data_IF_858995149325
#
_entry.id   IF_858995149325
#
_cell.length_a   1.000
_cell.length_b   1.000
_cell.length_c   1.000
_cell.angle_alpha   90.00
_cell.angle_beta   90.00
_cell.angle_gamma   90.00
#
_symmetry.space_group_name_H-M   'P 1'
#
loop_
_entity.id
_entity.type
_entity.pdbx_description
1 polymer ?
#
# COMPACT_ATOMS: atom_id res chain seq x y z
N UNK A 1 43.59 -20.38 -1.44
CA UNK A 1 41.97 -19.63 -2.11
C UNK A 1 41.26 -19.41 -1.70
N UNK A 2 40.92 -18.60 -0.76
CA UNK A 2 39.37 -18.22 -0.01
C UNK A 2 38.16 -17.74 -1.58
N UNK A 3 37.37 -19.13 -1.81
CA UNK A 3 36.51 -18.85 -2.77
C UNK A 3 35.48 -17.75 -1.51
N UNK A 4 35.10 -16.81 -1.44
CA UNK A 4 34.25 -15.98 -0.81
C UNK A 4 33.10 -16.06 -1.65
N UNK A 5 32.15 -17.01 -1.08
CA UNK A 5 30.91 -17.39 -1.37
C UNK A 5 30.24 -15.74 -1.33
N UNK A 6 29.98 -14.82 -2.63
CA UNK A 6 29.17 -13.70 -2.45
C UNK A 6 27.81 -14.00 -1.72
N UNK A 7 27.91 -13.05 -0.68
CA UNK A 7 26.53 -13.49 0.04
C UNK A 7 25.25 -13.59 -1.22
N UNK A 8 24.40 -14.98 -1.07
CA UNK A 8 23.58 -14.84 -2.01
C UNK A 8 22.78 -13.84 -1.33
N UNK A 9 22.15 -12.44 -2.29
CA UNK A 9 21.30 -11.30 -1.86
C UNK A 9 19.66 -11.98 -1.49
N UNK A 10 19.36 -12.00 -0.65
CA UNK A 10 17.89 -12.40 0.00
C UNK A 10 17.36 -10.99 -1.10
N UNK A 11 16.68 -11.54 -2.09
CA UNK A 11 15.15 -11.21 -2.72
C UNK A 11 14.48 -10.39 -1.54
N UNK A 12 14.66 -8.62 -1.61
CA UNK A 12 13.50 -7.88 -0.78
C UNK A 12 12.39 -8.28 -0.88
N UNK A 13 11.72 -8.21 0.42
CA UNK A 13 10.51 -8.59 0.85
C UNK A 13 9.20 -7.00 0.88
N UNK A 14 8.68 -7.86 0.15
CA UNK A 14 7.27 -6.99 0.31
C UNK A 14 6.49 -6.72 1.29
N UNK A 15 6.45 -5.66 1.65
CA UNK A 15 5.47 -4.89 3.53
C UNK A 15 4.27 -4.39 3.13
N UNK A 16 3.43 -4.85 4.03
CA UNK A 16 2.39 -4.18 4.24
C UNK A 16 2.63 -2.61 4.85
N UNK A 17 1.40 -2.05 4.53
CA UNK A 17 1.13 -0.46 5.55
C UNK A 17 1.25 -0.45 6.85
N UNK A 18 1.04 -1.46 7.49
CA UNK A 18 0.67 -1.27 9.22
C UNK A 18 2.56 -1.24 9.58
N UNK A 19 3.42 -2.46 8.69
CA UNK A 19 4.49 -2.98 8.79
C UNK A 19 5.49 -0.84 8.73
N UNK A 20 5.00 -0.46 7.40
CA UNK A 20 5.59 0.81 7.07
C UNK A 20 5.13 1.87 8.02
N UNK A 21 4.10 1.85 8.90
CA UNK A 21 3.98 2.61 9.49
C UNK A 21 4.47 2.89 10.88
N UNK A 22 4.70 1.21 11.32
CA UNK A 22 5.44 1.09 11.98
C UNK A 22 7.37 2.00 12.13
N UNK A 23 7.61 1.91 10.91
CA UNK A 23 8.59 2.21 10.52
C UNK A 23 8.96 3.58 10.83
N UNK A 24 7.47 4.49 10.61
CA UNK A 24 7.60 5.88 10.99
C UNK A 24 7.11 6.71 12.27
N UNK A 25 6.83 5.38 13.23
CA UNK A 25 6.47 5.72 14.59
C UNK A 25 7.89 6.46 15.13
N UNK A 26 7.46 7.44 16.12
CA UNK A 26 8.43 8.81 16.33
C UNK A 26 9.25 9.66 15.21
N UNK A 27 8.18 9.70 14.14
CA UNK A 27 8.88 10.33 12.78
C UNK A 27 10.11 9.81 11.96
N UNK A 28 10.51 10.32 10.88
CA UNK A 28 11.83 10.47 10.41
C UNK A 28 12.20 12.00 10.03
N UNK A 29 13.34 11.50 9.56
CA UNK A 29 14.37 12.82 9.07
C UNK A 29 15.08 12.88 7.88
N UNK A 30 15.43 14.25 7.38
CA UNK A 30 15.84 13.64 6.11
C UNK A 30 17.73 13.50 5.62
N UNK A 31 17.48 12.57 4.96
CA UNK A 31 19.17 11.99 4.99
C UNK A 31 19.49 11.64 3.87
N UNK A 32 20.57 12.42 3.70
CA UNK A 32 21.73 12.81 2.73
C UNK A 32 22.06 10.89 2.26
N UNK A 33 21.43 10.13 1.42
CA UNK A 33 22.03 9.01 1.25
C UNK A 33 22.89 8.98 0.06
N UNK A 34 23.81 8.26 -0.40
CA UNK A 34 24.88 8.60 -0.97
C UNK A 34 24.34 7.90 -2.49
N UNK A 35 24.71 8.33 -3.56
CA UNK A 35 24.08 7.64 -5.11
C UNK A 35 24.47 6.37 -5.55
N UNK A 36 25.43 5.71 -4.58
CA UNK A 36 25.52 3.90 -5.14
C UNK A 36 23.81 3.50 -4.33
N UNK A 37 23.70 4.20 -2.85
CA UNK A 37 22.34 3.84 -2.68
C UNK A 37 20.89 3.67 -3.07
N UNK A 38 20.53 5.41 -3.97
CA UNK A 38 19.95 5.87 -4.39
C UNK A 38 20.08 4.64 -6.10
N UNK A 39 20.87 4.44 -6.51
CA UNK A 39 20.96 3.63 -7.60
C UNK A 39 20.54 2.32 -6.93
N UNK A 40 20.77 2.03 -6.15
CA UNK A 40 20.50 0.47 -5.86
C UNK A 40 19.10 0.60 -5.38
N UNK A 41 18.33 1.24 -5.17
CA UNK A 41 16.63 1.37 -4.80
C UNK A 41 16.27 1.60 -6.33
N UNK A 42 16.64 2.37 -7.29
CA UNK A 42 16.08 2.43 -8.46
C UNK A 42 15.80 1.02 -9.54
N UNK A 43 17.21 0.79 -8.91
CA UNK A 43 18.03 -1.03 -9.91
C UNK A 43 16.27 -1.45 -9.45
N UNK A 44 16.60 -1.54 -7.91
CA UNK A 44 15.63 -2.71 -7.22
C UNK A 44 14.14 -2.02 -7.87
N UNK A 45 13.28 -0.85 -7.72
CA UNK A 45 12.22 -1.10 -8.58
C UNK A 45 12.16 -1.30 -9.78
N UNK A 46 13.13 -0.85 -10.69
CA UNK A 46 12.94 -1.72 -12.24
C UNK A 46 13.17 -3.24 -12.08
N UNK A 47 13.63 -4.06 -11.35
CA UNK A 47 13.88 -5.73 -11.46
C UNK A 47 12.13 -6.11 -10.56
N UNK A 48 11.36 -5.47 -9.90
CA UNK A 48 10.21 -5.50 -9.43
C UNK A 48 9.13 -5.23 -10.02
N UNK A 49 9.32 -4.29 -11.53
CA UNK A 49 8.40 -3.89 -12.09
C UNK A 49 7.22 -5.03 -12.51
N UNK A 50 8.13 -6.23 -13.05
CA UNK A 50 6.99 -7.01 -13.24
C UNK A 50 5.98 -7.85 -12.32
N UNK A 51 6.89 -8.14 -11.47
CA UNK A 51 5.93 -8.59 -10.09
C UNK A 51 4.49 -7.37 -9.62
N UNK A 52 5.36 -6.26 -9.61
CA UNK A 52 4.48 -4.98 -9.04
C UNK A 52 3.46 -4.43 -10.06
N UNK A 53 3.65 -4.91 -11.12
CA UNK A 53 2.39 -4.70 -12.28
C UNK A 53 3.05 -3.02 -12.42
N UNK A 54 3.53 -2.90 -12.18
CA UNK A 54 4.19 -1.13 -12.57
C UNK A 54 4.16 -0.36 -13.82
N UNK A 55 3.55 0.40 -14.51
CA UNK A 55 3.88 1.08 -15.73
C UNK A 55 5.00 0.96 -16.35
N UNK A 56 5.55 0.99 -17.46
CA UNK A 56 6.50 2.11 -18.45
C UNK A 56 6.50 3.02 -17.55
N UNK A 57 7.58 3.56 -16.97
CA UNK A 57 8.04 5.06 -16.45
C UNK A 57 9.58 5.17 -16.58
N UNK A 58 9.88 6.74 -17.22
CA UNK A 58 11.14 7.25 -16.80
C UNK A 58 11.86 6.83 -15.76
N UNK A 59 13.08 6.56 -16.28
CA UNK A 59 14.56 6.59 -15.09
C UNK A 59 14.08 7.91 -14.31
N UNK A 60 13.46 8.29 -12.96
CA UNK A 60 13.88 9.51 -12.26
C UNK A 60 15.51 9.95 -12.54
N UNK A 61 15.53 10.97 -12.40
CA UNK A 61 16.99 11.51 -11.90
C UNK A 61 17.44 11.23 -10.17
N UNK A 62 18.62 11.23 -9.67
CA UNK A 62 19.03 10.72 -8.88
C UNK A 62 18.58 11.36 -7.54
N UNK A 63 18.09 13.19 -7.99
CA UNK A 63 18.28 14.28 -7.56
C UNK A 63 16.75 13.94 -7.13
N UNK A 64 16.05 13.79 -7.45
CA UNK A 64 14.26 13.40 -7.08
C UNK A 64 14.04 12.24 -6.36
N UNK A 65 14.89 11.46 -6.38
CA UNK A 65 15.35 10.06 -5.55
C UNK A 65 15.68 10.75 -4.41
N UNK A 66 14.62 10.72 -3.09
CA UNK A 66 15.04 11.19 -1.81
C UNK A 66 15.06 9.88 -0.17
N UNK A 67 15.77 10.12 0.18
CA UNK A 67 15.82 8.94 1.87
C UNK A 67 15.68 10.16 3.27
N UNK A 68 14.75 9.27 3.90
CA UNK A 68 14.57 9.56 5.31
C UNK A 68 14.76 8.74 6.19
N UNK A 69 15.11 8.59 7.01
CA UNK A 69 15.63 7.81 8.58
C UNK A 69 14.44 7.92 9.13
N UNK A 70 14.48 6.60 9.79
CA UNK A 70 13.40 6.49 11.06
C UNK A 70 13.85 6.45 12.08
N UNK A 71 13.56 7.19 12.79
CA UNK A 71 13.78 8.06 14.69
C UNK A 71 14.03 6.35 15.50
N UNK A 72 13.30 5.78 15.64
CA UNK A 72 12.25 4.59 16.21
C UNK A 72 13.60 3.06 15.74
N UNK A 73 13.77 3.48 14.34
CA UNK A 73 14.16 1.86 13.89
C UNK A 73 15.47 2.57 13.00
N UNK A 74 16.46 1.89 12.81
CA UNK A 74 17.37 2.50 12.01
C UNK A 74 17.49 1.54 10.90
N UNK A 75 16.18 2.36 9.97
CA UNK A 75 16.12 2.45 8.77
C UNK A 75 15.93 3.60 7.94
N UNK A 76 16.65 3.10 6.57
CA UNK A 76 16.71 4.11 5.64
C UNK A 76 15.61 3.88 4.86
N UNK A 77 14.50 4.76 4.49
CA UNK A 77 13.43 4.83 3.31
C UNK A 77 13.64 5.32 2.24
N UNK A 78 14.53 5.03 1.45
CA UNK A 78 14.54 5.58 0.00
C UNK A 78 13.60 6.01 -1.12
N UNK A 79 12.76 6.74 -1.65
CA UNK A 79 11.79 6.77 -1.81
C UNK A 79 12.33 7.20 -3.58
N UNK A 80 11.89 6.46 -4.57
CA UNK A 80 12.05 6.38 -5.74
C UNK A 80 10.47 6.71 -6.36
N UNK A 81 10.06 7.87 -6.86
CA UNK A 81 9.10 8.79 -7.56
C UNK A 81 8.96 7.74 -8.61
N UNK A 82 7.51 7.37 -9.00
CA UNK A 82 7.03 6.91 -10.48
C UNK A 82 6.04 7.96 -11.30
N UNK A 83 5.73 7.27 -12.04
CA UNK A 83 5.04 7.92 -13.21
C UNK A 83 4.25 8.77 -12.58
N UNK A 84 3.22 7.99 -11.50
CA UNK A 84 2.45 9.00 -11.16
C UNK A 84 2.53 9.70 -9.71
N UNK A 85 2.24 11.42 -9.96
CA UNK A 85 2.66 11.80 -8.85
C UNK A 85 1.84 11.42 -7.56
N UNK A 86 3.19 11.86 -6.91
CA UNK A 86 3.10 11.67 -5.27
C UNK A 86 3.00 10.32 -5.34
N UNK A 87 3.01 9.13 -5.68
CA UNK A 87 3.06 7.76 -5.77
C UNK A 87 4.67 7.22 -5.62
N UNK A 88 5.42 6.52 -4.71
CA UNK A 88 6.68 6.03 -4.77
C UNK A 88 6.94 4.86 -4.92
N UNK A 89 7.80 3.96 -5.14
CA UNK A 89 8.33 2.67 -4.50
C UNK A 89 9.17 3.57 -3.48
N UNK A 90 9.21 2.86 -2.65
CA UNK A 90 9.98 2.42 -0.81
C UNK A 90 10.63 1.71 -0.49
N UNK A 91 12.11 1.99 -0.77
CA UNK A 91 12.79 0.61 -0.36
C UNK A 91 13.54 0.95 0.31
N UNK A 92 13.76 0.02 1.10
CA UNK A 92 14.17 -0.20 2.93
C UNK A 92 15.50 -0.80 3.34
N UNK A 93 16.29 -0.15 3.98
CA UNK A 93 17.45 -0.14 3.62
C UNK A 93 18.09 -0.34 5.45
N UNK A 94 18.30 -1.73 6.11
CA UNK A 94 18.43 -1.17 7.29
C UNK A 94 19.83 -1.79 8.02
N UNK A 95 20.25 -1.14 9.01
CA UNK A 95 21.81 -1.53 10.01
C UNK A 95 22.61 -1.01 8.51
N UNK A 96 22.84 -0.29 7.80
CA UNK A 96 23.58 0.25 6.71
C UNK A 96 23.85 -0.76 5.50
N UNK A 97 23.20 -1.38 5.13
CA UNK A 97 23.15 -2.76 4.01
C UNK A 97 23.22 -1.54 2.76
N UNK A 98 23.78 -2.13 1.95
CA UNK A 98 24.06 -2.02 0.47
C UNK A 98 22.89 -2.39 -0.64
N UNK A 99 21.95 -3.10 -0.08
CA UNK A 99 21.08 -3.28 -0.71
C UNK A 99 19.60 -3.67 0.50
N UNK A 100 18.48 -2.81 -0.44
CA UNK A 100 17.37 -3.01 0.27
C UNK A 100 16.56 -4.24 1.10
N UNK A 101 16.38 -4.92 1.85
CA UNK A 101 15.61 -6.00 2.48
C UNK A 101 14.35 -5.83 2.41
N UNK A 102 13.66 -4.72 2.27
CA UNK A 102 12.10 -4.17 2.18
C UNK A 102 11.81 -3.45 1.32
N UNK A 103 10.45 -3.52 0.85
CA UNK A 103 10.02 -2.67 -0.20
C UNK A 103 8.62 -2.49 -0.17
N UNK A 104 8.08 -1.54 -0.77
CA UNK A 104 6.71 -1.09 -0.73
C UNK A 104 6.23 -0.35 -1.89
N UNK A 105 5.00 -0.20 -2.64
CA UNK A 105 4.65 0.68 -3.60
C UNK A 105 3.53 1.09 -2.63
N UNK A 106 4.08 2.61 -2.68
CA UNK A 106 2.79 4.11 -1.97
C UNK A 106 2.01 4.69 -2.24
N UNK A 107 0.44 5.38 -2.38
CA UNK A 107 0.22 6.66 -2.57
C UNK A 107 0.22 7.28 -1.58
N UNK A 108 0.94 8.59 -1.65
CA UNK A 108 1.10 9.67 -0.70
C UNK A 108 -0.19 10.40 -1.11
N UNK A 109 0.10 10.51 -2.21
CA UNK A 109 -1.30 12.11 -2.98
C UNK A 109 -2.54 11.38 -2.53
N UNK A 110 -3.25 9.69 -2.19
CA UNK A 110 -3.99 9.96 -1.96
C UNK A 110 -4.51 9.87 -0.46
N UNK A 111 -3.91 10.32 0.51
CA UNK A 111 -4.06 10.68 1.80
C UNK A 111 -4.65 12.07 2.07
N UNK A 112 -4.41 13.00 0.33
CA UNK A 112 -5.37 14.21 0.35
C UNK A 112 -6.27 14.43 -0.46
N UNK A 113 -7.05 13.15 -0.97
CA UNK A 113 -8.32 12.99 -1.27
C UNK A 113 -9.50 12.95 -0.77
N UNK A 114 -10.74 13.42 -1.30
CA UNK A 114 -12.02 13.32 -0.73
C UNK A 114 -12.39 11.38 -0.74
N UNK A 115 -12.58 11.06 -0.16
CA UNK A 115 -12.96 9.21 -0.27
C UNK A 115 -14.24 9.78 -0.83
N UNK A 116 -14.40 8.90 -2.06
CA UNK A 116 -15.70 8.60 -2.57
C UNK A 116 -16.22 6.84 -2.52
N UNK A 117 -17.68 6.89 -1.98
CA UNK A 117 -18.29 5.65 -2.52
C UNK A 117 -19.20 5.56 -2.98
N UNK A 118 -18.58 4.58 -4.31
CA UNK A 118 -19.67 3.94 -5.08
C UNK A 118 -20.03 2.52 -4.45
N UNK A 119 -21.72 2.49 -4.66
CA UNK A 119 -22.21 1.00 -4.58
C UNK A 119 -22.78 1.18 -5.93
N UNK A 120 -22.77 0.48 -6.92
CA UNK A 120 -22.88 0.55 -8.38
C UNK A 120 -24.82 0.00 -8.39
N UNK A 121 -24.98 -0.95 -8.02
CA UNK A 121 -26.30 -1.88 -7.60
C UNK A 121 -27.03 -1.49 -7.04
N UNK A 122 -27.15 0.10 -6.65
CA UNK A 122 -27.94 0.49 -5.24
C UNK A 122 -27.80 2.06 -6.06
N UNK A 123 -27.31 2.32 -7.17
CA UNK A 123 -27.26 3.71 -7.69
C UNK A 123 -26.17 4.64 -6.70
N UNK A 124 -26.12 3.95 -6.19
CA UNK A 124 -24.90 5.43 -5.12
C UNK A 124 -23.56 6.05 -5.51
N UNK A 125 -23.39 7.15 -5.69
CA UNK A 125 -21.90 7.01 -5.85
C UNK A 125 -21.85 8.81 -5.02
N UNK A 126 -21.05 9.03 -3.57
CA UNK A 126 -21.55 9.95 -2.74
C UNK A 126 -20.22 9.93 -1.96
N UNK A 127 -19.87 11.12 -0.89
CA UNK A 127 -18.44 10.82 -0.44
C UNK A 127 -18.41 9.67 0.71
N UNK A 128 -17.71 9.04 1.49
CA UNK A 128 -18.13 8.19 1.92
C UNK A 128 -17.57 8.35 3.57
N UNK A 129 -18.45 9.27 4.22
CA UNK A 129 -18.74 9.41 5.17
C UNK A 129 -19.09 8.38 5.94
N UNK A 130 -18.91 8.32 7.43
CA UNK A 130 -19.19 7.18 8.34
C UNK A 130 -21.06 7.11 8.46
N UNK A 131 -21.52 7.35 7.56
CA UNK A 131 -23.05 8.28 7.84
C UNK A 131 -23.18 6.93 6.70
N UNK A 132 -22.60 7.22 5.25
CA UNK A 132 -23.20 7.03 4.38
C UNK A 132 -22.69 4.97 4.23
N UNK A 133 -21.72 4.96 4.52
CA UNK A 133 -20.74 3.31 4.76
C UNK A 133 -21.83 2.80 5.64
N UNK A 134 -22.14 3.54 6.94
CA UNK A 134 -22.94 2.67 8.22
C UNK A 134 -24.42 1.80 7.29
N UNK A 135 -24.76 3.31 6.52
CA UNK A 135 -26.20 2.89 5.93
C UNK A 135 -26.03 1.67 4.74
N UNK A 136 -25.00 2.00 3.80
CA UNK A 136 -25.29 1.49 2.25
C UNK A 136 -24.49 -0.04 2.43
N UNK A 137 -23.23 -0.29 3.16
CA UNK A 137 -22.50 -1.20 2.96
C UNK A 137 -23.38 -2.50 3.93
N UNK A 138 -24.12 -2.70 4.95
CA UNK A 138 -25.05 -3.51 5.66
C UNK A 138 -25.84 -4.44 4.58
N UNK A 139 -26.42 -3.59 3.37
CA UNK A 139 -27.67 -3.64 2.40
C UNK A 139 -26.58 -4.85 1.61
N UNK A 140 -25.60 -4.95 1.14
CA UNK A 140 -24.58 -5.51 0.03
C UNK A 140 -24.72 -6.98 0.48
N UNK A 141 -25.20 -7.62 1.70
CA UNK A 141 -25.82 -8.53 1.74
C UNK A 141 -27.34 -9.29 1.29
N UNK A 142 -27.92 -8.85 0.46
CA UNK A 142 -28.96 -8.48 0.22
C UNK A 142 -29.31 -8.77 -1.24
N UNK A 143 -28.29 -8.44 -2.13
CA UNK A 143 -28.10 -8.47 -3.96
C UNK A 143 -27.05 -9.20 -3.65
N UNK A 144 -26.93 -10.20 -4.35
CA UNK A 144 -25.81 -11.11 -5.16
C UNK A 144 -24.44 -10.91 -5.56
N UNK A 145 -24.56 -9.71 -6.15
CA UNK A 145 -24.05 -9.53 -7.27
C UNK A 145 -23.13 -7.84 -6.44
N UNK A 146 -23.77 -7.37 -5.73
CA UNK A 146 -23.65 -6.40 -5.04
C UNK A 146 -22.32 -5.85 -4.29
N UNK A 147 -21.23 -5.02 -4.72
CA UNK A 147 -20.11 -4.04 -3.94
C UNK A 147 -20.38 -3.09 -3.48
N UNK A 148 -19.88 -2.59 -3.07
CA UNK A 148 -18.92 -0.91 -2.52
C UNK A 148 -17.53 -0.77 -2.91
N UNK A 149 -17.34 0.30 -3.05
CA UNK A 149 -15.64 0.62 -3.13
C UNK A 149 -15.73 2.07 -2.65
N UNK A 150 -14.69 2.35 -2.10
CA UNK A 150 -14.07 3.18 -1.70
C UNK A 150 -12.90 4.02 -2.37
N UNK A 151 -12.75 4.57 -3.31
CA UNK A 151 -11.34 5.14 -3.81
C UNK A 151 -11.46 6.49 -3.32
N UNK A 152 -9.75 6.22 -3.00
CA UNK A 152 -9.08 7.46 -2.73
C UNK A 152 -8.57 8.20 -4.11
N UNK A 153 -8.32 7.34 -5.01
CA UNK A 153 -6.65 7.97 -5.91
C UNK A 153 -6.86 6.94 -6.70
N UNK A 154 -7.32 7.08 -8.22
CA UNK A 154 -6.63 6.32 -9.55
C UNK A 154 -5.83 5.27 -9.11
N UNK A 155 -6.17 3.97 -8.84
CA UNK A 155 -5.38 2.82 -8.32
C UNK A 155 -5.02 2.32 -6.68
N UNK A 156 -5.60 3.66 -5.48
CA UNK A 156 -5.76 3.13 -4.26
C UNK A 156 -7.11 3.34 -3.96
N UNK A 157 -7.54 2.09 -3.69
CA UNK A 157 -9.00 1.88 -2.81
C UNK A 157 -9.39 0.58 -2.08
N UNK A 158 -10.44 0.77 -1.74
CA UNK A 158 -10.88 -0.60 -0.77
C UNK A 158 -11.96 -1.05 -1.42
N UNK A 159 -12.45 -1.94 -1.36
CA UNK A 159 -13.35 -2.63 -1.87
C UNK A 159 -14.04 -3.56 -0.66
N UNK A 160 -15.57 -3.93 -0.57
CA UNK A 160 -16.54 -4.88 -0.14
C UNK A 160 -17.35 -5.26 -0.84
N UNK A 161 -17.36 -6.88 -0.79
CA UNK A 161 -18.77 -7.36 -1.24
C UNK A 161 -18.94 -8.46 0.14
N UNK A 162 -20.24 -8.91 -0.40
CA UNK A 162 -20.99 -9.98 0.62
C UNK A 162 -21.49 -11.02 -0.08
N UNK A 163 -21.05 -12.32 0.70
CA UNK A 163 -21.77 -13.58 0.11
C UNK A 163 -22.63 -13.92 1.67
N UNK A 164 -22.48 -15.42 1.28
CA UNK A 164 -23.14 -16.31 2.30
C UNK A 164 -22.41 -16.36 3.63
N UNK A 165 -21.28 -16.24 3.55
CA UNK A 165 -20.15 -17.04 4.44
C UNK A 165 -20.11 -15.28 5.18
N UNK A 166 -20.14 -14.20 4.77
CA UNK A 166 -19.81 -12.74 5.31
C UNK A 166 -19.60 -11.73 3.96
N UNK A 167 -18.61 -10.69 4.42
CA UNK A 167 -18.30 -9.60 3.79
C UNK A 167 -16.78 -9.96 3.93
N UNK A 168 -16.49 -9.54 2.49
CA UNK A 168 -15.43 -9.80 2.80
C UNK A 168 -14.36 -8.66 1.59
N UNK A 169 -13.45 -8.04 2.41
CA UNK A 169 -12.69 -6.74 1.91
C UNK A 169 -11.32 -7.10 1.18
N UNK A 170 -10.95 -6.33 -0.12
CA UNK A 170 -10.09 -6.13 -0.92
C UNK A 170 -9.48 -5.14 -0.33
N UNK A 171 -7.82 -4.21 -0.84
CA UNK A 171 -7.55 -3.06 -0.85
C UNK A 171 -6.36 -3.28 -1.97
N UNK A 172 -6.18 -2.18 -2.69
CA UNK A 172 -5.52 -1.92 -3.53
C UNK A 172 -4.45 -0.65 -3.40
N UNK A 173 -2.79 -0.72 -3.37
CA UNK A 173 -2.32 -0.02 -2.89
C UNK A 173 -1.54 0.36 -4.46
N UNK A 174 -1.97 1.41 -5.36
CA UNK A 174 -1.48 1.98 -6.74
C UNK A 174 -1.62 1.02 -7.45
N UNK A 175 -1.12 -0.32 -7.37
CA UNK A 175 -1.06 -0.94 -8.59
C UNK A 175 -2.13 -2.41 -7.97
N UNK A 176 -2.32 -2.96 -8.92
CA UNK A 176 -2.32 -4.83 -9.03
C UNK A 176 -1.72 -5.37 -8.45
N UNK A 177 -0.45 -5.20 -8.63
CA UNK A 177 0.88 -5.70 -7.69
C UNK A 177 0.75 -5.81 -6.43
N UNK A 178 0.34 -4.92 -6.16
CA UNK A 178 -0.16 -4.66 -4.83
C UNK A 178 -1.41 -4.88 -4.13
N UNK A 179 -2.02 -5.60 -4.54
CA UNK A 179 -3.54 -5.98 -4.02
C UNK A 179 -3.60 -7.31 -3.04
N UNK A 180 -4.57 -6.58 -2.47
CA UNK A 180 -4.65 -7.80 -1.04
C UNK A 180 -6.18 -8.08 -0.68
N UNK A 181 -6.57 -9.13 0.14
CA UNK A 181 -7.98 -9.21 0.89
C UNK A 181 -7.82 -9.59 2.01
N UNK A 182 -9.07 -9.50 2.68
CA UNK A 182 -9.06 -9.87 4.04
C UNK A 182 -8.38 -11.81 3.98
N UNK A 183 -8.06 -11.89 4.95
CA UNK A 183 -7.73 -13.72 5.26
C UNK A 183 -9.07 -14.21 5.41
N UNK A 184 -9.76 -13.44 6.04
CA UNK A 184 -11.43 -13.89 6.69
C UNK A 184 -12.45 -13.54 6.33
N UNK A 185 -13.51 -14.20 6.39
CA UNK A 185 -14.71 -13.66 6.09
C UNK A 185 -14.87 -12.36 7.34
N UNK A 186 -15.39 -11.10 7.13
CA UNK A 186 -16.20 -10.51 8.45
C UNK A 186 -17.78 -10.29 8.63
N UNK A 187 -18.08 -10.07 9.90
CA UNK A 187 -19.15 -9.28 10.03
C UNK A 187 -19.45 -7.84 9.51
N UNK A 188 -20.97 -7.48 9.61
CA UNK A 188 -21.17 -6.34 8.76
C UNK A 188 -20.55 -5.24 9.48
N UNK A 189 -20.62 -5.23 10.82
CA UNK A 189 -20.10 -4.29 11.26
C UNK A 189 -18.43 -4.21 11.58
N UNK A 190 -17.69 -5.55 11.55
CA UNK A 190 -16.46 -5.15 11.39
C UNK A 190 -15.94 -4.55 10.18
N UNK A 191 -16.52 -5.09 8.84
CA UNK A 191 -16.11 -4.16 7.25
C UNK A 191 -16.62 -2.99 7.88
N UNK A 192 -18.01 -2.66 7.98
CA UNK A 192 -18.30 -1.25 8.30
C UNK A 192 -17.46 -0.64 9.08
N UNK A 193 -16.40 -0.91 10.11
CA UNK A 193 -15.75 0.12 11.03
C UNK A 193 -14.15 -0.28 10.63
N UNK A 194 -14.21 -1.31 9.48
CA UNK A 194 -12.95 -1.69 8.61
C UNK A 194 -12.87 -0.35 7.21
N UNK A 195 -13.89 -0.28 6.81
CA UNK A 195 -14.04 1.06 5.72
C UNK A 195 -14.72 3.07 6.15
N UNK A 196 -14.92 2.81 7.28
CA UNK A 196 -14.71 4.00 8.15
C UNK A 196 -13.54 4.51 8.32
N UNK A 197 -12.68 3.18 9.12
CA UNK A 197 -11.48 3.82 9.61
C UNK A 197 -10.48 3.84 7.91
N UNK A 198 -10.55 3.53 6.97
CA UNK A 198 -9.73 3.43 5.66
C UNK A 198 -10.21 5.21 4.88
N UNK A 199 -11.76 5.17 5.44
CA UNK A 199 -12.06 6.61 4.44
C UNK A 199 -11.94 7.40 5.40
N UNK A 200 -12.10 7.70 6.74
CA UNK A 200 -11.86 8.51 7.48
C UNK A 200 -9.97 8.93 7.64
N UNK A 201 -8.77 8.02 7.11
CA UNK A 201 -8.08 8.43 6.95
C UNK A 201 -7.13 8.26 8.43
N UNK A 202 -7.60 7.35 9.06
CA UNK A 202 -7.70 6.32 10.42
C UNK A 202 -6.60 5.16 9.46
N UNK A 203 -5.82 4.64 10.62
CA UNK A 203 -4.75 3.32 10.11
C UNK A 203 -5.28 1.68 10.55
N UNK A 204 -6.23 1.94 11.97
CA UNK A 204 -6.46 0.54 12.26
C UNK A 204 -7.02 -0.50 11.14
N UNK A 205 -7.45 -0.21 10.17
CA UNK A 205 -8.22 -0.79 9.10
C UNK A 205 -6.28 -1.67 8.30
N UNK A 206 -5.39 -1.02 8.76
CA UNK A 206 -4.19 -1.22 7.31
C UNK A 206 -3.39 -2.65 9.06
N UNK A 207 -3.46 -2.82 9.91
CA UNK A 207 -2.89 -3.51 10.52
C UNK A 207 -4.18 -4.72 11.10
N UNK A 208 -5.10 -5.39 10.16
CA UNK A 208 -5.99 -6.36 10.04
C UNK A 208 -4.70 -7.25 9.14
N UNK A 209 -5.12 -8.57 9.13
CA UNK A 209 -4.45 -9.67 8.28
C UNK A 209 -4.83 -9.13 6.83
N UNK A 210 -4.39 -8.99 6.44
CA UNK A 210 -3.93 -8.94 4.75
C UNK A 210 -3.55 -10.08 4.11
N UNK A 211 -4.23 -10.50 3.12
CA UNK A 211 -3.81 -11.81 2.69
C UNK A 211 -2.84 -11.10 1.01
N UNK A 212 -1.67 -11.25 0.48
CA UNK A 212 -1.18 -10.47 -0.67
C UNK A 212 -2.03 -11.71 -1.98
N UNK A 213 -2.87 -10.59 -2.94
CA UNK A 213 -3.59 -12.03 -4.33
C UNK A 213 -2.56 -11.40 -5.17
N UNK A 214 -1.83 -12.57 -5.43
CA UNK A 214 -1.10 -12.57 -6.51
C UNK A 214 -1.91 -13.10 -7.54
N UNK A 215 -2.98 -12.44 -8.66
CA UNK A 215 -3.27 -12.49 -9.74
C UNK A 215 -2.42 -13.00 -10.79
#
# INVERSE_FOLDING_TARGET
MFFSRKPKLLPSRLIQLHEYLDLLQGGTEEHAASDAVKRSAVALAHSLREPLRLKDWATPELAQVFARRAKANDALLVHVPLDIRDCFFIAVFRNGASAAQEHMVFDIGAEYQTPMLDCPDFGVAEPATEANIRHWVPLLKDEASAFAVIELRGGTYMQVYADAKGFHLEHQLVTTGAHYHSAEPLSADAAVDTLVSYACGKYEWAYKRWEWLAL
#
